data_IF_654452379323
#
_entry.id   IF_654452379323
#
_cell.length_a   1.000
_cell.length_b   1.000
_cell.length_c   1.000
_cell.angle_alpha   90.00
_cell.angle_beta   90.00
_cell.angle_gamma   90.00
#
_symmetry.space_group_name_H-M   'P 1'
#
loop_
_entity.id
_entity.type
_entity.pdbx_description
1 polymer ?
#
# COMPACT_ATOMS: atom_id res chain seq x y z
N UNK A 1 22.87 -5.07 2.52
CA UNK A 1 22.04 -6.28 1.88
C UNK A 1 22.06 -7.63 2.44
N UNK A 2 22.54 -7.42 3.87
CA UNK A 2 22.49 -8.59 5.11
C UNK A 2 21.17 -7.98 5.91
N UNK A 3 20.19 -6.91 6.20
CA UNK A 3 19.41 -6.82 6.88
C UNK A 3 17.86 -7.29 6.43
N UNK A 4 17.75 -7.68 5.13
CA UNK A 4 16.74 -8.38 4.85
C UNK A 4 16.46 -9.40 5.40
N UNK A 5 17.21 -10.53 5.62
CA UNK A 5 17.27 -11.55 6.39
C UNK A 5 16.78 -12.20 7.77
N UNK A 6 16.31 -10.98 8.33
CA UNK A 6 15.47 -11.30 9.78
C UNK A 6 14.29 -11.64 9.93
N UNK A 7 13.35 -11.07 8.25
CA UNK A 7 12.36 -11.01 8.10
C UNK A 7 11.37 -12.05 7.40
N UNK A 8 12.66 -12.75 6.64
CA UNK A 8 12.03 -13.46 5.49
C UNK A 8 11.97 -15.03 5.30
N UNK A 9 12.06 -15.45 6.93
CA UNK A 9 12.24 -17.02 7.41
C UNK A 9 10.25 -17.13 7.78
N UNK A 10 9.55 -16.40 8.32
CA UNK A 10 8.39 -16.28 9.23
C UNK A 10 7.38 -16.82 7.76
N UNK A 11 7.55 -15.80 6.86
CA UNK A 11 6.79 -15.46 5.48
C UNK A 11 6.98 -16.63 4.57
N UNK A 12 5.75 -16.97 4.06
CA UNK A 12 5.51 -16.97 2.92
C UNK A 12 5.58 -16.55 1.43
N UNK A 13 6.94 -15.78 1.13
CA UNK A 13 7.78 -14.80 -0.21
C UNK A 13 6.51 -14.69 -1.61
N UNK A 14 6.84 -16.31 -1.44
CA UNK A 14 6.32 -16.77 -2.67
C UNK A 14 4.96 -16.44 -3.24
N UNK A 15 3.82 -16.09 -2.23
CA UNK A 15 2.66 -15.76 -2.23
C UNK A 15 2.19 -14.75 -2.52
N UNK A 16 3.48 -13.95 -2.58
CA UNK A 16 2.54 -12.03 -1.87
C UNK A 16 3.35 -11.23 -3.73
N UNK A 17 3.12 -10.88 -4.37
CA UNK A 17 3.00 -9.86 -5.34
C UNK A 17 3.97 -9.13 -4.91
N UNK A 18 3.71 -8.95 -3.95
CA UNK A 18 3.81 -7.01 -3.46
C UNK A 18 4.04 -7.54 -1.84
N UNK A 19 5.19 -7.22 -1.45
CA UNK A 19 5.54 -6.99 0.23
C UNK A 19 6.24 -5.40 0.45
N UNK A 20 5.43 -5.63 1.32
CA UNK A 20 6.30 -3.64 1.90
C UNK A 20 5.85 -4.12 3.69
N UNK A 21 7.35 -3.60 4.28
CA UNK A 21 7.79 -3.75 5.60
C UNK A 21 7.62 -2.24 6.18
N UNK A 22 7.01 -1.74 7.05
CA UNK A 22 7.08 -0.78 8.13
C UNK A 22 7.40 0.69 7.03
N UNK A 23 6.18 0.33 5.75
CA UNK A 23 6.14 1.19 4.69
C UNK A 23 6.83 1.35 3.39
N UNK A 24 7.99 0.30 3.22
CA UNK A 24 9.14 0.50 2.14
C UNK A 24 8.86 -0.65 1.54
N UNK A 25 8.61 -0.75 0.49
CA UNK A 25 8.64 -1.25 -0.35
C UNK A 25 10.04 -2.65 -0.54
N UNK A 26 9.32 -3.72 -0.36
CA UNK A 26 10.90 -4.90 0.15
C UNK A 26 10.65 -5.66 -1.07
N UNK A 27 9.88 -6.57 -1.75
CA UNK A 27 9.63 -7.21 -2.92
C UNK A 27 8.54 -6.57 -3.62
N UNK A 28 8.48 -6.80 -5.18
CA UNK A 28 7.50 -6.67 -6.21
C UNK A 28 8.00 -7.42 -7.42
N UNK A 29 6.39 -7.73 -8.20
CA UNK A 29 6.11 -8.70 -8.67
C UNK A 29 6.99 -7.82 -10.26
N UNK A 30 7.75 -9.01 -11.21
CA UNK A 30 8.31 -7.87 -12.46
C UNK A 30 7.37 -8.03 -13.59
N UNK A 31 6.28 -8.34 -13.44
CA UNK A 31 4.78 -7.98 -14.81
C UNK A 31 4.30 -7.22 -13.82
N UNK A 32 4.39 -6.15 -13.02
CA UNK A 32 3.84 -5.74 -12.47
C UNK A 32 4.34 -4.06 -12.58
N UNK A 33 3.95 -2.76 -12.78
CA UNK A 33 4.35 -1.77 -12.74
C UNK A 33 4.66 -1.41 -11.09
N UNK A 34 5.73 -1.18 -10.63
CA UNK A 34 5.47 -0.86 -9.13
C UNK A 34 6.82 0.28 -8.87
N UNK A 35 6.54 0.98 -8.42
CA UNK A 35 7.43 2.10 -7.95
C UNK A 35 7.42 2.18 -6.85
N UNK A 36 8.91 2.88 -6.26
CA UNK A 36 8.41 3.29 -4.81
C UNK A 36 8.37 5.17 -4.98
N UNK A 37 7.39 5.58 -4.01
CA UNK A 37 6.41 6.34 -4.45
C UNK A 37 7.84 8.24 -4.28
N UNK A 38 9.00 8.02 -3.71
CA UNK A 38 9.81 8.71 -4.04
C UNK A 38 10.46 8.82 -5.57
N UNK A 39 10.71 7.59 -5.70
CA UNK A 39 10.92 7.38 -7.56
C UNK A 39 10.16 7.94 -8.38
N UNK A 40 8.79 7.80 -8.32
CA UNK A 40 7.61 8.39 -8.98
C UNK A 40 7.35 9.63 -8.54
N UNK A 41 7.34 10.04 -7.68
CA UNK A 41 7.19 11.88 -7.54
C UNK A 41 8.11 12.34 -8.57
N UNK A 42 10.15 11.92 -7.98
CA UNK A 42 10.91 12.21 -8.96
C UNK A 42 10.77 12.18 -10.86
N UNK A 43 10.14 11.61 -11.21
CA UNK A 43 9.62 11.27 -12.27
C UNK A 43 8.60 11.76 -12.70
N UNK A 44 7.42 13.07 -12.15
CA UNK A 44 6.80 13.05 -12.42
C UNK A 44 5.75 12.45 -13.20
N UNK A 45 5.44 11.30 -12.79
CA UNK A 45 4.99 9.92 -13.12
C UNK A 45 3.36 10.10 -12.18
N UNK A 46 3.63 11.30 -11.05
CA UNK A 46 2.30 11.04 -10.16
C UNK A 46 2.17 12.35 -10.38
N UNK A 47 0.71 12.75 -10.31
CA UNK A 47 -0.33 13.56 -10.19
C UNK A 47 0.10 14.13 -8.77
N UNK A 48 0.08 15.63 -8.96
CA UNK A 48 0.25 16.21 -7.53
C UNK A 48 -1.25 15.79 -6.54
N UNK A 49 -2.19 15.02 -6.85
CA UNK A 49 -3.42 14.51 -6.55
C UNK A 49 -3.16 13.60 -5.44
N UNK A 50 -1.96 12.89 -5.35
CA UNK A 50 -1.75 11.59 -4.54
C UNK A 50 -2.04 12.19 -3.15
N UNK A 51 -2.04 13.47 -2.64
CA UNK A 51 -1.26 13.96 -1.71
C UNK A 51 -2.96 14.93 -1.54
N UNK A 52 -4.12 13.89 -1.23
CA UNK A 52 -5.83 15.17 -0.92
C UNK A 52 -5.61 15.94 0.07
N UNK A 53 -5.77 16.85 -0.23
CA UNK A 53 -6.12 17.84 0.74
C UNK A 53 -7.12 18.07 1.31
N UNK A 54 -7.39 17.33 2.67
CA UNK A 54 -8.98 17.02 3.41
C UNK A 54 -8.53 17.77 5.26
N UNK A 55 -9.83 17.32 5.75
CA UNK A 55 -10.16 17.80 6.73
C UNK A 55 -9.75 16.75 7.92
N UNK A 56 -9.52 15.45 7.31
CA UNK A 56 -9.14 14.10 8.17
C UNK A 56 -7.78 14.47 8.32
N UNK A 57 -7.67 14.39 9.73
CA UNK A 57 -6.24 14.84 10.67
C UNK A 57 -5.08 14.00 10.14
N UNK A 58 -5.42 12.44 10.35
CA UNK A 58 -4.81 11.17 10.29
C UNK A 58 -4.65 10.71 8.35
N UNK A 59 -5.28 11.49 7.40
CA UNK A 59 -4.67 11.29 6.25
C UNK A 59 -3.53 12.35 6.37
N UNK A 60 -3.97 13.96 6.48
CA UNK A 60 -2.90 14.73 6.53
C UNK A 60 -1.80 14.91 7.31
N UNK A 61 -2.00 13.93 8.91
CA UNK A 61 -0.62 12.94 9.14
C UNK A 61 0.23 12.10 8.49
N UNK A 62 -0.78 11.30 7.65
CA UNK A 62 0.09 10.36 6.73
C UNK A 62 0.43 10.96 5.62
N UNK A 63 0.33 11.91 5.07
CA UNK A 63 0.56 13.04 4.17
C UNK A 63 1.82 13.56 4.45
N UNK A 64 1.72 13.95 5.38
CA UNK A 64 3.26 14.54 6.11
C UNK A 64 4.74 13.62 6.60
N UNK A 65 4.23 12.29 6.87
CA UNK A 65 4.99 11.53 7.31
C UNK A 65 5.26 10.25 6.50
N UNK A 66 4.50 10.00 5.44
CA UNK A 66 4.29 8.93 4.54
C UNK A 66 5.68 9.14 3.66
N UNK A 67 6.93 9.05 4.17
CA UNK A 67 8.35 9.02 3.34
C UNK A 67 7.88 8.30 2.40
N UNK A 68 7.76 6.75 2.51
CA UNK A 68 7.95 5.56 1.91
C UNK A 68 6.24 4.85 1.36
N UNK A 69 6.66 4.33 0.50
CA UNK A 69 5.50 3.51 0.24
C UNK A 69 5.12 2.81 -1.61
N UNK A 70 4.38 2.37 -1.57
CA UNK A 70 4.42 1.82 -3.17
C UNK A 70 3.08 2.86 -4.15
N UNK A 71 3.82 2.41 -5.51
CA UNK A 71 2.75 2.77 -6.49
C UNK A 71 2.48 1.87 -7.44
N UNK A 72 1.70 1.63 -7.78
CA UNK A 72 1.22 -0.01 -8.43
C UNK A 72 0.74 1.12 -9.49
N UNK A 73 0.41 0.57 -10.71
CA UNK A 73 0.24 1.26 -11.84
C UNK A 73 -0.52 -0.33 -13.01
N UNK A 74 -2.09 0.21 -13.41
CA UNK A 74 -2.25 -0.81 -14.30
C UNK A 74 -2.00 0.38 -15.55
N UNK A 75 -2.51 -0.59 -16.57
CA UNK A 75 -2.64 -0.21 -18.02
C UNK A 75 -3.84 -0.08 -18.27
N UNK A 76 -4.50 0.30 -19.76
CA UNK A 76 -5.84 0.07 -20.10
C UNK A 76 -6.15 -1.34 -20.19
N UNK A 77 -7.32 -1.72 -20.23
CA UNK A 77 -7.93 -3.13 -20.60
C UNK A 77 -6.86 -4.37 -20.01
N UNK A 78 -6.30 -4.23 -18.87
CA UNK A 78 -6.10 -5.22 -18.23
C UNK A 78 -7.17 -5.92 -17.06
N UNK A 79 -7.06 -7.31 -17.07
CA UNK A 79 -7.29 -8.12 -15.65
C UNK A 79 -6.66 -8.69 -15.29
N UNK A 80 -6.37 -8.41 -13.71
CA UNK A 80 -5.28 -9.10 -12.83
C UNK A 80 -5.48 -9.32 -11.70
N UNK A 81 -4.82 -10.29 -11.06
CA UNK A 81 -5.20 -10.29 -9.58
C UNK A 81 -3.75 -9.92 -9.08
N UNK A 82 -3.88 -9.60 -7.67
CA UNK A 82 -2.65 -9.04 -7.47
C UNK A 82 -2.87 -9.57 -5.58
N UNK A 83 -1.48 -9.60 -5.07
CA UNK A 83 -1.99 -9.97 -3.57
C UNK A 83 -0.90 -9.09 -2.59
N UNK A 84 -1.30 -7.98 -1.63
CA UNK A 84 -0.18 -7.53 -1.31
C UNK A 84 0.30 -7.61 0.20
N UNK A 85 1.78 -7.70 0.71
CA UNK A 85 1.11 -8.15 2.29
C UNK A 85 2.28 -6.44 3.08
N UNK A 86 1.59 -6.37 3.91
CA UNK A 86 1.79 -5.39 4.62
C UNK A 86 2.38 -5.47 6.32
N UNK A 87 3.64 -5.83 6.10
CA UNK A 87 4.57 -6.38 7.55
C UNK A 87 4.88 -5.26 8.48
N UNK A 88 4.01 -4.94 9.51
CA UNK A 88 4.26 -4.02 10.68
C UNK A 88 5.37 -4.22 11.38
N UNK A 89 6.55 -4.22 11.86
CA UNK A 89 7.68 -5.02 12.39
C UNK A 89 7.87 -3.98 13.45
N UNK A 90 7.69 -4.67 14.95
CA UNK A 90 7.85 -3.68 15.91
C UNK A 90 8.64 -4.70 16.68
N UNK A 91 9.42 -5.71 16.42
CA UNK A 91 10.13 -6.54 17.17
C UNK A 91 11.23 -5.37 17.90
N UNK A 92 11.64 -4.62 17.42
CA UNK A 92 12.91 -3.94 18.03
C UNK A 92 12.59 -3.15 18.75
N UNK A 93 11.48 -2.22 18.31
CA UNK A 93 11.20 -0.87 19.13
C UNK A 93 9.58 -0.48 19.62
N UNK A 94 9.26 0.63 20.06
CA UNK A 94 7.67 0.85 19.60
C UNK A 94 8.10 1.83 18.40
N UNK A 95 7.32 1.59 17.84
CA UNK A 95 7.38 2.97 16.31
C UNK A 95 5.47 3.10 16.18
N UNK A 96 5.49 4.54 15.50
CA UNK A 96 4.35 5.25 14.49
C UNK A 96 4.91 4.89 13.24
N UNK A 97 4.40 3.89 12.59
CA UNK A 97 4.09 3.64 10.89
C UNK A 97 3.18 4.65 10.02
N UNK A 98 3.40 4.66 8.62
CA UNK A 98 2.70 5.75 8.40
C UNK A 98 2.24 4.88 6.59
N UNK A 99 2.05 3.65 6.21
CA UNK A 99 2.47 3.23 4.91
C UNK A 99 1.30 3.68 4.45
N UNK A 100 1.97 3.41 2.93
CA UNK A 100 1.11 4.23 2.08
C UNK A 100 0.69 3.51 0.85
N UNK A 101 -0.06 2.98 -0.18
CA UNK A 101 -0.75 2.59 -1.63
C UNK A 101 -1.10 3.29 -1.96
N UNK A 102 -0.83 3.13 -3.30
CA UNK A 102 -1.07 4.42 -4.38
C UNK A 102 -1.46 3.08 -5.54
N UNK A 103 -2.70 2.93 -5.82
CA UNK A 103 -3.60 1.98 -7.14
C UNK A 103 -3.72 3.01 -8.11
N UNK A 104 -3.30 2.83 -9.02
CA UNK A 104 -3.65 3.48 -10.34
C UNK A 104 -4.90 2.20 -11.50
N UNK A 105 -5.16 2.43 -11.64
CA UNK A 105 -6.17 1.73 -12.58
C UNK A 105 -6.67 1.98 -13.73
N UNK A 106 -5.96 1.64 -15.46
CA UNK A 106 -6.23 2.52 -16.63
C UNK A 106 -7.78 2.04 -17.11
N UNK A 107 -8.23 2.89 -17.88
CA UNK A 107 -9.84 2.64 -18.41
C UNK A 107 -10.06 1.03 -18.87
N UNK A 108 -11.04 0.32 -18.22
CA UNK A 108 -11.61 -0.98 -18.57
C UNK A 108 -11.09 -1.80 -18.34
N UNK A 109 -10.15 -1.62 -17.07
CA UNK A 109 -9.22 -2.78 -16.37
C UNK A 109 -10.09 -3.61 -15.46
N UNK A 110 -9.97 -4.43 -14.92
CA UNK A 110 -10.74 -5.54 -13.98
C UNK A 110 -9.33 -5.74 -13.03
N UNK A 111 -9.48 -5.19 -11.93
CA UNK A 111 -7.86 -5.88 -10.94
C UNK A 111 -8.98 -5.85 -9.63
N UNK A 112 -8.58 -7.26 -9.17
CA UNK A 112 -8.42 -8.09 -7.33
C UNK A 112 -7.50 -7.73 -6.95
N UNK A 113 -7.58 -7.21 -5.48
CA UNK A 113 -6.34 -6.82 -4.83
C UNK A 113 -6.82 -7.66 -3.40
N UNK A 114 -6.09 -8.50 -2.97
CA UNK A 114 -5.84 -8.34 -1.50
C UNK A 114 -4.47 -8.57 -0.97
N UNK A 115 -5.07 -7.35 -0.21
CA UNK A 115 -4.09 -6.74 1.01
C UNK A 115 -3.87 -7.48 2.34
N UNK A 116 -2.83 -7.80 2.79
CA UNK A 116 -2.94 -8.53 4.14
C UNK A 116 -2.16 -7.47 5.03
N UNK A 117 -2.33 -7.42 6.49
CA UNK A 117 -1.47 -7.23 7.28
C UNK A 117 -1.28 -7.47 8.21
N UNK A 118 0.02 -7.71 8.56
CA UNK A 118 0.61 -8.66 9.51
C UNK A 118 1.21 -7.75 10.49
N UNK A 119 1.51 -8.55 11.69
CA UNK A 119 1.82 -7.84 12.83
C UNK A 119 3.19 -8.48 13.28
N UNK A 120 3.99 -8.46 13.34
CA UNK A 120 5.24 -8.73 14.08
C UNK A 120 6.31 -8.21 15.19
N UNK A 121 6.03 -9.14 16.21
CA UNK A 121 6.87 -8.27 17.78
C UNK A 121 5.58 -8.24 18.56
N UNK A 122 5.93 -7.61 20.17
CA UNK A 122 4.62 -7.35 20.70
C UNK A 122 5.15 -5.75 21.60
N UNK A 123 5.99 -4.42 21.01
CA UNK A 123 5.99 -3.34 21.29
C UNK A 123 4.37 -2.60 21.03
N UNK A 124 4.51 -1.20 21.60
CA UNK A 124 3.31 -0.80 21.34
C UNK A 124 3.75 0.14 19.58
N UNK A 125 2.68 0.02 19.15
CA UNK A 125 2.58 0.53 17.74
C UNK A 125 1.50 1.85 17.33
N UNK A 126 1.49 2.33 17.21
CA UNK A 126 0.37 3.40 16.11
C UNK A 126 1.19 2.94 14.37
N UNK A 127 -0.06 2.64 13.87
CA UNK A 127 -0.21 2.52 12.61
C UNK A 127 -1.42 3.39 11.80
N UNK A 128 -0.91 3.98 11.33
CA UNK A 128 -1.94 4.80 10.04
C UNK A 128 -1.80 4.72 9.12
N UNK A 129 -2.71 4.21 8.46
CA UNK A 129 -2.41 3.55 6.53
C UNK A 129 -3.04 4.05 5.80
N UNK A 130 -2.88 4.55 4.49
CA UNK A 130 -3.46 5.40 3.83
C UNK A 130 -3.77 4.74 2.53
N UNK A 131 -4.62 3.79 2.00
CA UNK A 131 -4.44 3.20 0.33
C UNK A 131 -5.52 4.24 -0.52
N UNK A 132 -5.02 4.69 -1.17
CA UNK A 132 -5.16 5.56 -2.34
C UNK A 132 -5.73 4.56 -4.16
N UNK A 133 -7.09 4.63 -4.34
CA UNK A 133 -7.60 4.24 -5.72
C UNK A 133 -8.00 5.66 -6.63
N UNK A 134 -6.94 5.40 -7.79
CA UNK A 134 -7.22 6.21 -9.03
C UNK A 134 -7.94 5.65 -10.12
N UNK A 135 -9.45 5.33 -10.29
CA UNK A 135 -9.84 4.66 -11.14
C UNK A 135 -10.45 5.46 -12.36
N UNK A 136 -9.60 4.98 -13.60
CA UNK A 136 -10.18 5.48 -14.96
C UNK A 136 -11.79 5.07 -15.22
N UNK A 137 -12.32 5.67 -16.31
CA UNK A 137 -13.25 5.48 -16.78
C UNK A 137 -13.44 3.81 -17.12
N UNK A 138 -14.70 3.26 -16.97
CA UNK A 138 -15.10 2.10 -16.90
C UNK A 138 -14.23 0.90 -15.96
N UNK A 139 -13.02 1.40 -15.24
CA UNK A 139 -12.58 0.73 -14.39
C UNK A 139 -12.99 0.25 -12.78
N UNK A 140 -12.96 -1.21 -13.31
CA UNK A 140 -13.50 -1.73 -11.54
C UNK A 140 -12.35 -2.29 -10.94
N UNK A 141 -12.36 -2.27 -9.73
CA UNK A 141 -11.52 -3.20 -8.73
C UNK A 141 -12.41 -3.32 -7.62
N UNK A 142 -12.25 -4.63 -7.53
CA UNK A 142 -12.96 -5.38 -5.76
C UNK A 142 -11.06 -4.95 -4.73
N UNK A 143 -11.27 -4.86 -3.86
CA UNK A 143 -10.03 -4.76 -2.67
C UNK A 143 -10.80 -5.38 -1.48
N UNK A 144 -9.90 -6.24 -1.06
CA UNK A 144 -10.08 -6.90 -0.34
C UNK A 144 -9.13 -7.62 1.07
N UNK A 145 -9.58 -6.31 2.11
CA UNK A 145 -8.00 -6.29 3.41
C UNK A 145 -8.48 -7.43 4.50
N UNK A 146 -7.26 -7.92 4.50
CA UNK A 146 -7.52 -8.77 5.72
C UNK A 146 -6.37 -8.06 6.72
N UNK A 147 -6.81 -8.08 8.12
CA UNK A 147 -6.12 -7.47 9.03
C UNK A 147 -5.67 -8.08 10.33
N UNK A 148 -4.59 -8.68 10.65
CA UNK A 148 -4.85 -9.60 11.44
C UNK A 148 -3.85 -8.76 12.84
N UNK A 149 -4.47 -8.58 13.64
CA UNK A 149 -4.36 -7.38 15.10
C UNK A 149 -3.75 -8.14 15.94
N UNK A 150 -2.56 -7.17 16.61
CA UNK A 150 -1.75 -7.39 17.97
C UNK A 150 -2.13 -6.49 18.56
N UNK A 151 -2.47 -7.24 19.75
CA UNK A 151 -3.32 -6.46 21.24
C UNK A 151 -2.51 -4.74 21.73
N UNK A 152 -1.51 -4.66 21.46
CA UNK A 152 -0.47 -3.63 21.59
C UNK A 152 -0.67 -2.29 20.08
N UNK A 153 -1.44 -2.61 19.39
CA UNK A 153 -1.25 -1.60 17.97
C UNK A 153 -2.30 -1.45 17.89
N UNK A 154 -2.39 0.38 17.92
CA UNK A 154 -3.54 1.31 17.93
C UNK A 154 -3.51 1.44 16.27
N UNK A 155 -4.20 1.32 15.27
CA UNK A 155 -4.36 1.44 13.84
C UNK A 155 -5.27 2.12 13.74
N UNK A 156 -5.24 3.14 12.46
CA UNK A 156 -5.96 3.86 11.95
C UNK A 156 -5.94 3.61 10.09
N UNK A 157 -6.91 3.22 9.83
CA UNK A 157 -6.93 3.08 8.28
C UNK A 157 -7.66 3.61 7.53
N UNK A 158 -7.33 3.95 6.04
CA UNK A 158 -7.83 5.04 5.29
C UNK A 158 -8.12 5.17 4.05
N UNK A 159 -9.31 3.97 3.03
CA UNK A 159 -9.23 3.92 1.93
C UNK A 159 -10.12 5.33 1.26
N UNK A 160 -9.08 6.19 0.20
CA UNK A 160 -9.73 7.20 -0.64
C UNK A 160 -9.98 5.90 -1.46
N UNK A 161 -10.98 6.65 -2.52
CA UNK A 161 -11.10 6.15 -3.57
C UNK A 161 -11.74 7.39 -4.83
N UNK A 162 -10.83 7.33 -5.57
CA UNK A 162 -10.94 8.72 -6.84
C UNK A 162 -11.86 7.88 -8.02
N UNK A 163 -12.93 8.35 -8.64
CA UNK A 163 -13.76 7.39 -9.85
C UNK A 163 -13.90 8.34 -10.43
N UNK A 164 -13.55 7.87 -12.13
CA UNK A 164 -14.28 8.45 -13.32
C UNK A 164 -15.56 8.14 -13.41
N UNK A 165 -15.77 8.45 -14.87
CA UNK A 165 -17.75 7.64 -15.68
C UNK A 165 -17.14 6.21 -15.63
N UNK A 166 -18.54 5.37 -14.80
CA UNK A 166 -18.75 4.16 -15.01
C UNK A 166 -17.80 3.65 -14.70
N UNK A 167 -16.84 3.67 -13.72
CA UNK A 167 -16.16 2.97 -12.90
C UNK A 167 -16.06 2.53 -11.61
N UNK A 168 -16.05 0.88 -10.70
CA UNK A 168 -16.77 1.03 -9.70
C UNK A 168 -15.55 0.22 -8.90
#
# INVERSE_FOLDING_TARGET
>A
SEFILGVSKDYEDDKFDIIVVNGKLTKKADDININNIKESLAEKNISNEIFVKTKNPFINLNNAFSTEGCVVSFENNVEKEISILNVIDNTSSEQITHPRIIVNVGKNSNISILEEIRFLGNKNNLVNSVTNFSLDEGAKVEHVLIDDYSDNTYQISNVLVKQKRDST
#
